data_IF_420893222758
#
_entry.id   IF_420893222758
#
_cell.length_a   1.000
_cell.length_b   1.000
_cell.length_c   1.000
_cell.angle_alpha   90.00
_cell.angle_beta   90.00
_cell.angle_gamma   90.00
#
_symmetry.space_group_name_H-M   'P 1'
#
loop_
_entity.id
_entity.type
_entity.pdbx_description
1 polymer ?
#
# COMPACT_ATOMS: atom_id res chain seq x y z
N UNK A 1 1.52 -2.57 8.36
CA UNK A 1 1.44 -1.52 9.37
C UNK A 1 0.62 -1.99 10.75
N UNK A 2 1.06 -1.66 11.61
CA UNK A 2 0.34 -2.32 13.19
C UNK A 2 -1.41 -1.75 12.81
N UNK A 3 -1.92 -2.68 13.69
CA UNK A 3 -3.56 -2.29 13.39
C UNK A 3 -4.05 -0.73 14.05
N UNK A 4 -2.97 -0.51 14.78
CA UNK A 4 -3.25 0.67 16.32
C UNK A 4 -2.21 1.55 15.59
N UNK A 5 -2.29 3.02 15.91
CA UNK A 5 -1.18 3.92 16.04
C UNK A 5 -0.20 3.79 17.13
N UNK A 6 -1.00 3.71 18.58
CA UNK A 6 0.19 3.16 19.46
C UNK A 6 0.43 1.68 19.58
N UNK A 7 1.40 1.14 18.80
CA UNK A 7 1.99 -0.24 18.76
C UNK A 7 1.63 -1.11 20.01
N UNK A 8 2.00 -0.28 21.20
CA UNK A 8 1.85 -1.31 22.66
C UNK A 8 0.68 -1.56 22.29
N UNK A 9 -0.38 -1.09 22.16
CA UNK A 9 -1.84 -1.40 22.57
C UNK A 9 -2.58 -2.03 21.76
N UNK A 10 -1.60 -2.58 20.65
CA UNK A 10 -2.17 -3.78 19.52
C UNK A 10 -2.28 -5.24 20.37
N UNK A 11 -3.11 -5.66 20.35
CA UNK A 11 -3.38 -6.87 21.09
C UNK A 11 -3.58 -8.31 19.81
N UNK A 12 -3.24 -9.11 20.65
CA UNK A 12 -3.76 -10.59 20.02
C UNK A 12 -4.76 -10.40 19.21
N UNK A 13 -5.87 -10.23 19.52
CA UNK A 13 -7.69 -10.45 19.37
C UNK A 13 -7.98 -9.14 18.39
N UNK A 14 -7.11 -7.83 17.92
CA UNK A 14 -6.72 -6.90 16.86
C UNK A 14 -6.29 -7.58 15.94
N UNK A 15 -5.17 -8.02 15.68
CA UNK A 15 -4.35 -8.95 14.51
C UNK A 15 -5.27 -10.51 14.18
N UNK A 16 -5.96 -11.29 15.43
CA UNK A 16 -6.71 -12.36 14.75
C UNK A 16 -7.83 -11.91 13.95
N UNK A 17 -8.53 -10.77 14.10
CA UNK A 17 -9.36 -10.09 13.60
C UNK A 17 -9.06 -9.69 12.14
N UNK A 18 -8.09 -8.71 12.18
CA UNK A 18 -7.79 -7.93 11.03
C UNK A 18 -6.86 -9.57 10.08
N UNK A 19 -6.36 -10.21 10.14
CA UNK A 19 -5.88 -11.13 9.46
C UNK A 19 -6.58 -12.39 9.15
N UNK A 20 -7.99 -12.30 9.60
CA UNK A 20 -8.91 -13.05 9.53
C UNK A 20 -9.28 -12.50 8.01
N UNK A 21 -10.00 -10.88 8.30
CA UNK A 21 -10.10 -10.40 7.46
C UNK A 21 -9.75 -10.86 6.00
N UNK A 22 -8.26 -10.60 6.13
CA UNK A 22 -7.13 -10.65 4.69
C UNK A 22 -7.51 -11.68 4.06
N UNK A 23 -7.50 -13.28 5.07
CA UNK A 23 -7.61 -14.14 4.65
C UNK A 23 -8.58 -14.87 3.65
N UNK A 24 -9.89 -14.31 4.50
CA UNK A 24 -11.04 -13.95 3.85
C UNK A 24 -11.52 -13.40 2.74
N UNK A 25 -10.57 -12.40 2.23
CA UNK A 25 -10.46 -11.67 1.09
C UNK A 25 -10.01 -12.32 0.08
N UNK A 26 -9.47 -13.50 0.47
CA UNK A 26 -8.53 -14.40 -0.30
C UNK A 26 -7.16 -13.68 -0.77
N UNK A 27 -6.71 -12.52 0.25
CA UNK A 27 -4.94 -12.65 0.22
C UNK A 27 -4.14 -13.79 0.77
N UNK A 28 -2.98 -13.75 -0.06
CA UNK A 28 -2.13 -14.75 0.14
C UNK A 28 -1.07 -14.03 0.89
N UNK A 29 -0.90 -12.85 0.37
CA UNK A 29 0.67 -12.35 0.85
C UNK A 29 0.11 -10.68 1.24
N UNK A 30 1.01 -11.00 2.51
CA UNK A 30 1.05 -9.06 2.92
C UNK A 30 2.09 -8.94 3.28
N UNK A 31 2.56 -7.61 2.77
CA UNK A 31 3.80 -6.94 2.60
C UNK A 31 3.75 -5.99 4.08
N UNK A 32 4.83 -5.76 5.23
CA UNK A 32 5.04 -5.24 5.78
C UNK A 32 5.73 -3.55 5.23
N UNK A 33 5.49 -2.91 4.92
CA UNK A 33 5.83 -1.66 4.89
C UNK A 33 6.89 -1.15 5.44
N UNK A 34 7.69 -0.71 4.94
CA UNK A 34 9.71 -0.51 5.35
C UNK A 34 9.12 1.21 6.20
N UNK A 35 8.30 2.17 6.63
CA UNK A 35 8.03 2.79 7.07
C UNK A 35 7.39 2.52 8.50
N UNK A 36 7.16 1.06 8.16
CA UNK A 36 6.45 0.31 9.87
C UNK A 36 7.24 -0.17 10.41
N UNK A 37 7.57 -1.35 11.07
CA UNK A 37 8.34 -1.82 12.10
C UNK A 37 8.53 -3.14 12.40
N UNK A 38 9.10 -4.18 12.32
CA UNK A 38 8.87 -5.14 12.60
C UNK A 38 7.94 -5.83 14.08
N UNK A 39 6.70 -6.61 12.91
CA UNK A 39 5.33 -6.82 14.02
C UNK A 39 5.72 -7.78 15.13
N UNK A 40 4.35 -7.95 15.99
CA UNK A 40 4.56 -8.71 17.07
C UNK A 40 4.68 -9.74 16.88
N UNK A 41 5.21 -11.20 17.57
CA UNK A 41 5.44 -12.50 16.95
C UNK A 41 4.38 -13.02 16.83
N UNK A 42 2.89 -12.97 17.49
CA UNK A 42 1.66 -13.41 16.98
C UNK A 42 1.13 -12.99 15.63
N UNK A 43 1.57 -11.77 15.31
CA UNK A 43 1.66 -11.59 13.57
C UNK A 43 1.71 -12.55 12.43
N UNK A 44 3.17 -13.51 13.19
CA UNK A 44 3.59 -14.21 12.44
C UNK A 44 3.62 -15.25 12.65
N UNK A 45 2.63 -15.66 13.90
CA UNK A 45 1.95 -17.02 14.08
C UNK A 45 1.05 -17.11 13.80
N UNK A 46 0.03 -16.07 14.06
CA UNK A 46 -1.14 -16.06 12.74
C UNK A 46 -0.74 -16.36 11.48
N UNK A 47 0.29 -15.69 10.98
CA UNK A 47 -0.19 -15.44 9.49
C UNK A 47 0.48 -17.45 8.90
N UNK A 48 1.60 -17.87 10.11
CA UNK A 48 1.84 -19.35 9.65
C UNK A 48 0.42 -19.99 9.62
N UNK A 49 -0.56 -19.55 10.59
CA UNK A 49 -1.57 -20.36 11.05
C UNK A 49 -2.73 -20.29 9.70
N UNK A 50 -2.87 -19.03 9.22
CA UNK A 50 -3.69 -18.80 8.36
C UNK A 50 -2.84 -18.65 6.90
N UNK A 51 -1.77 -19.32 6.19
CA UNK A 51 -0.90 -20.04 5.49
C UNK A 51 -1.20 -17.80 4.38
N UNK A 52 -1.22 -16.73 5.18
CA UNK A 52 -0.89 -15.80 4.64
C UNK A 52 1.34 -15.60 4.51
N UNK A 53 1.53 -15.20 3.31
CA UNK A 53 2.85 -15.05 3.34
C UNK A 53 3.49 -13.58 3.74
N UNK A 54 4.18 -13.35 4.28
CA UNK A 54 5.08 -12.30 4.83
C UNK A 54 6.01 -11.63 4.17
N UNK A 55 6.10 -10.58 3.02
CA UNK A 55 6.88 -9.68 2.54
C UNK A 55 7.40 -8.80 3.70
N UNK A 56 8.53 -8.92 4.51
CA UNK A 56 9.31 -8.12 5.18
C UNK A 56 10.13 -6.98 5.08
N UNK A 57 9.67 -6.00 5.17
CA UNK A 57 11.02 -4.80 4.90
C UNK A 57 11.83 -4.44 6.22
N UNK A 58 12.98 -3.85 5.71
CA UNK A 58 13.46 -3.06 6.55
C UNK A 58 13.01 -1.86 6.95
N UNK A 59 13.28 -1.15 8.30
CA UNK A 59 12.60 0.09 8.73
C UNK A 59 13.41 1.48 7.85
N UNK A 60 13.38 0.98 6.31
CA UNK A 60 13.39 2.09 5.19
C UNK A 60 12.52 2.30 4.62
N UNK A 61 12.27 3.84 4.19
CA UNK A 61 11.12 4.75 3.54
C UNK A 61 11.41 5.96 2.67
N UNK A 62 11.18 5.99 1.56
CA UNK A 62 10.71 7.01 1.15
C UNK A 62 10.02 8.02 2.08
N UNK A 63 10.78 9.26 2.19
CA UNK A 63 10.35 10.01 2.85
C UNK A 63 9.50 11.80 1.65
N UNK A 64 9.44 11.08 0.82
CA UNK A 64 9.39 12.39 -0.30
C UNK A 64 10.57 13.17 -0.59
N UNK A 65 11.30 13.52 0.84
CA UNK A 65 12.87 14.28 0.52
C UNK A 65 13.95 13.94 0.86
N UNK A 66 13.97 12.67 0.99
CA UNK A 66 15.24 11.76 0.92
C UNK A 66 14.82 10.60 0.94
N UNK A 67 15.05 9.64 -0.72
CA UNK A 67 15.00 8.22 -0.63
C UNK A 67 16.10 7.27 -0.65
N UNK A 68 17.40 7.77 -0.40
CA UNK A 68 18.24 7.61 -0.57
C UNK A 68 19.00 6.71 0.53
N UNK A 69 19.25 5.61 0.75
CA UNK A 69 19.65 4.99 2.29
C UNK A 69 20.83 5.43 2.35
N UNK A 70 21.36 6.16 3.92
CA UNK A 70 22.58 6.28 4.86
C UNK A 70 23.49 5.10 4.39
N UNK A 71 24.56 5.82 3.98
CA UNK A 71 26.35 4.53 3.51
C UNK A 71 26.97 4.77 4.40
N UNK A 72 26.85 6.02 5.82
CA UNK A 72 27.83 6.23 6.75
C UNK A 72 28.35 4.51 6.82
N UNK A 73 29.63 4.35 7.54
CA UNK A 73 30.25 2.61 8.09
C UNK A 73 29.33 2.65 9.65
N UNK A 74 29.07 3.90 10.36
CA UNK A 74 28.31 3.91 11.69
C UNK A 74 26.56 3.24 11.13
N UNK A 75 26.06 4.06 9.99
CA UNK A 75 24.58 3.83 10.02
C UNK A 75 24.65 2.51 9.22
N UNK A 76 25.31 2.00 8.46
CA UNK A 76 25.43 0.78 7.71
C UNK A 76 25.52 -0.04 9.49
N UNK A 77 26.12 -0.32 10.05
CA UNK A 77 26.36 -0.90 10.89
C UNK A 77 25.02 -1.42 11.98
N UNK A 78 24.66 0.09 12.23
CA UNK A 78 23.42 0.27 12.77
C UNK A 78 22.16 -0.49 12.11
N UNK A 79 22.24 -0.48 10.85
CA UNK A 79 21.08 -0.98 10.07
C UNK A 79 21.34 -2.51 10.00
N UNK A 80 22.69 -3.27 10.04
CA UNK A 80 23.21 -4.69 9.93
C UNK A 80 22.40 -5.14 11.12
N UNK A 81 23.09 -4.26 12.70
CA UNK A 81 22.45 -4.93 13.92
C UNK A 81 20.89 -5.03 13.75
N UNK A 82 20.31 -4.00 13.30
CA UNK A 82 18.70 -3.92 13.67
C UNK A 82 18.05 -4.99 12.63
N UNK A 83 18.89 -5.42 11.36
CA UNK A 83 18.45 -6.82 10.39
C UNK A 83 18.80 -7.64 11.22
N UNK A 84 20.14 -7.84 11.71
CA UNK A 84 20.50 -9.20 12.50
C UNK A 84 19.22 -9.75 13.81
N UNK A 85 18.48 -8.46 13.88
CA UNK A 85 17.76 -9.03 15.19
C UNK A 85 16.32 -9.29 14.56
N UNK A 86 15.90 -8.69 13.30
CA UNK A 86 15.04 -9.55 12.67
C UNK A 86 15.16 -10.55 12.29
N UNK A 87 15.82 -11.03 11.95
CA UNK A 87 16.70 -12.50 11.37
C UNK A 87 16.55 -13.78 12.47
N UNK A 88 16.95 -13.09 13.67
CA UNK A 88 16.99 -14.13 15.03
C UNK A 88 15.35 -14.12 15.44
N UNK A 89 14.73 -12.59 15.57
CA UNK A 89 13.05 -12.98 16.24
C UNK A 89 12.24 -13.45 15.15
N UNK A 90 12.25 -13.67 13.91
CA UNK A 90 11.51 -14.06 13.16
C UNK A 90 11.92 -15.16 11.50
N UNK A 91 13.19 -15.30 11.78
CA UNK A 91 13.38 -16.20 10.03
C UNK A 91 13.32 -17.48 10.69
N UNK A 92 12.80 -17.69 11.67
CA UNK A 92 12.42 -19.11 11.22
C UNK A 92 10.20 -19.33 10.76
N UNK A 93 9.78 -18.22 10.65
CA UNK A 93 8.21 -18.61 10.21
C UNK A 93 8.04 -19.06 9.09
N UNK A 94 7.25 -19.77 9.04
CA UNK A 94 7.05 -20.33 7.79
C UNK A 94 6.67 -19.46 6.90
N UNK A 95 5.70 -18.50 7.05
CA UNK A 95 4.90 -17.96 6.24
C UNK A 95 5.90 -16.26 5.91
N UNK A 96 7.04 -16.46 6.32
CA UNK A 96 7.84 -15.10 5.62
C UNK A 96 8.39 -15.91 4.25
N UNK A 97 8.16 -14.57 3.62
CA UNK A 97 8.79 -15.30 2.00
C UNK A 97 9.74 -14.79 1.44
N UNK A 98 10.15 -13.72 2.03
CA UNK A 98 11.41 -12.37 2.22
C UNK A 98 11.58 -11.77 2.68
N UNK A 99 12.90 -10.72 2.66
CA UNK A 99 13.37 -9.99 3.39
C UNK A 99 13.74 -8.89 1.95
N UNK A 100 13.20 -7.64 2.65
CA UNK A 100 13.61 -6.09 1.73
C UNK A 100 14.32 -5.35 2.09
N UNK A 101 15.12 -4.27 1.59
CA UNK A 101 15.92 -3.10 2.10
C UNK A 101 14.87 -2.35 2.75
N UNK A 102 14.06 -1.97 2.05
CA UNK A 102 13.57 -0.87 2.47
C UNK A 102 12.17 -0.52 0.92
N UNK A 103 10.97 0.59 1.39
CA UNK A 103 10.53 1.47 0.52
C UNK A 103 10.20 2.16 -0.15
N UNK A 104 10.57 1.73 -1.58
CA UNK A 104 10.53 3.22 -2.14
C UNK A 104 11.84 4.01 -2.52
N UNK A 105 13.23 2.98 -2.31
CA UNK A 105 14.43 3.44 -2.18
C UNK A 105 14.93 3.81 -3.40
N UNK A 106 15.51 5.04 -3.76
CA UNK A 106 15.55 5.32 -4.86
C UNK A 106 17.18 5.74 -5.23
N UNK A 107 18.01 5.89 -5.69
CA UNK A 107 18.85 6.80 -6.70
C UNK A 107 18.87 8.32 -6.59
N UNK A 108 19.21 9.12 -5.51
CA UNK A 108 19.22 10.81 -5.07
C UNK A 108 19.96 11.27 -4.17
N UNK A 109 20.58 12.79 -4.61
CA UNK A 109 20.77 13.31 -3.23
C UNK A 109 19.90 14.35 -2.80
N UNK A 110 20.58 14.99 -1.46
CA UNK A 110 19.46 16.10 -0.76
C UNK A 110 19.01 16.92 -1.63
N UNK A 111 17.99 16.92 -1.85
CA UNK A 111 16.91 18.39 -2.68
C UNK A 111 16.92 18.06 -4.18
N UNK A 112 17.42 17.10 -4.90
CA UNK A 112 17.18 16.85 -6.13
C UNK A 112 15.43 16.08 -5.74
N UNK A 113 14.84 16.22 -7.04
CA UNK A 113 13.82 15.07 -7.11
C UNK A 113 14.48 14.28 -7.10
N UNK A 114 14.25 13.15 -6.67
CA UNK A 114 14.83 11.79 -6.33
C UNK A 114 14.32 11.09 -7.97
N UNK A 115 15.84 10.23 -8.28
CA UNK A 115 15.21 10.19 -9.57
C UNK A 115 14.50 8.72 -9.04
N UNK A 116 13.97 9.14 -10.17
CA UNK A 116 12.42 7.48 -10.38
C UNK A 116 13.46 6.23 -10.60
N UNK A 117 14.28 5.96 -10.38
CA UNK A 117 15.16 4.85 -11.11
C UNK A 117 15.35 4.15 -9.29
N UNK A 118 15.01 2.97 -9.25
CA UNK A 118 14.76 1.94 -7.71
C UNK A 118 16.04 1.71 -7.88
N UNK A 119 16.86 1.74 -6.11
CA UNK A 119 17.88 1.27 -5.96
C UNK A 119 18.08 -0.74 -6.20
N UNK A 120 19.17 -0.65 -6.03
CA UNK A 120 19.77 -1.84 -6.07
C UNK A 120 20.84 -2.43 -5.40
N UNK A 121 21.75 -3.49 -5.29
CA UNK A 121 22.68 -3.80 -4.55
C UNK A 121 24.13 -3.16 -4.58
N UNK A 122 23.68 -2.19 -5.92
CA UNK A 122 25.30 -1.96 -5.84
C UNK A 122 25.37 -1.04 -4.93
N UNK A 123 24.59 0.07 -3.97
CA UNK A 123 24.08 0.63 -2.99
C UNK A 123 25.51 -0.09 -2.03
N UNK A 124 26.22 0.71 -1.44
CA UNK A 124 26.81 -0.01 0.26
C UNK A 124 25.75 -0.35 1.35
N UNK A 125 25.06 0.15 1.57
CA UNK A 125 23.91 -0.26 2.49
C UNK A 125 23.56 -0.98 2.00
N UNK A 126 22.81 -1.18 1.39
CA UNK A 126 22.11 -2.18 0.59
C UNK A 126 23.05 -4.00 0.55
N UNK A 127 24.12 -3.55 0.30
CA UNK A 127 24.87 -4.41 -0.65
C UNK A 127 25.24 -5.04 0.70
N UNK A 128 26.03 -4.27 1.87
CA UNK A 128 25.98 -5.00 2.87
C UNK A 128 25.24 -5.61 3.39
N UNK A 129 23.78 -5.39 3.80
CA UNK A 129 22.06 -5.86 4.57
C UNK A 129 22.15 -7.23 3.61
N UNK A 130 21.98 -7.28 2.07
CA UNK A 130 22.33 -8.47 1.02
C UNK A 130 23.26 -9.36 1.64
N UNK A 131 24.74 -8.99 2.09
CA UNK A 131 25.63 -10.03 2.32
C UNK A 131 25.11 -10.73 3.74
N UNK A 132 24.99 -10.31 4.63
CA UNK A 132 24.22 -10.33 5.80
C UNK A 132 23.33 -11.35 6.11
N UNK A 133 22.29 -11.07 5.22
CA UNK A 133 21.02 -11.95 4.64
C UNK A 133 21.46 -13.12 3.82
N UNK A 134 22.36 -13.47 3.08
CA UNK A 134 22.89 -14.49 2.40
C UNK A 134 23.72 -15.30 3.37
N UNK A 135 24.12 -14.65 4.18
CA UNK A 135 24.42 -15.48 5.65
C UNK A 135 24.40 -16.14 6.66
N UNK A 136 23.22 -15.07 6.67
CA UNK A 136 23.04 -15.07 8.52
C UNK A 136 21.14 -16.15 7.99
N UNK A 137 20.33 -16.34 7.26
CA UNK A 137 19.64 -16.36 6.77
C UNK A 137 19.28 -16.91 5.23
N UNK A 138 20.16 -17.94 4.94
CA UNK A 138 20.08 -18.45 3.47
C UNK A 138 18.60 -18.94 2.90
N UNK A 139 17.61 -18.97 3.90
CA UNK A 139 16.34 -19.71 2.88
C UNK A 139 15.81 -19.22 2.46
N UNK A 140 15.96 -17.56 3.17
CA UNK A 140 14.95 -16.52 2.41
C UNK A 140 16.00 -15.24 1.64
N UNK A 141 15.00 -15.00 0.66
CA UNK A 141 15.43 -14.49 -0.25
C UNK A 141 15.75 -12.40 0.32
N UNK A 142 16.75 -11.91 -0.36
CA UNK A 142 16.70 -10.14 -0.15
C UNK A 142 16.27 -9.97 -1.59
N UNK A 143 15.54 -8.86 -1.61
CA UNK A 143 15.82 -7.73 -2.46
C UNK A 143 16.09 -5.91 -1.95
N UNK A 144 16.77 -5.45 -2.93
CA UNK A 144 17.35 -3.92 -2.58
C UNK A 144 16.08 -3.34 -1.98
N UNK A 145 14.50 -3.42 -2.18
CA UNK A 145 13.56 -2.05 -2.21
C UNK A 145 12.31 -2.48 -2.76
N UNK A 146 11.17 -2.16 -3.16
CA UNK A 146 10.18 -1.76 -3.41
C UNK A 146 9.84 -0.90 -3.65
N UNK A 147 9.40 -0.42 -5.13
CA UNK A 147 9.55 -1.67 -6.51
C UNK A 147 10.96 -1.70 -6.86
N UNK A 148 11.38 -2.71 -7.17
CA UNK A 148 12.13 -3.62 -7.62
C UNK A 148 13.46 -2.46 -9.04
N UNK A 149 12.50 -2.18 -9.90
CA UNK A 149 12.89 -1.43 -10.83
C UNK A 149 12.90 -2.40 -12.07
N UNK A 150 13.59 -1.99 -13.38
CA UNK A 150 14.24 -0.92 -13.36
C UNK A 150 13.48 0.02 -13.89
N UNK A 151 12.19 0.31 -13.49
CA UNK A 151 11.24 1.43 -13.55
C UNK A 151 10.82 1.53 -11.90
N UNK A 152 10.14 2.95 -11.85
CA UNK A 152 9.30 2.44 -10.57
C UNK A 152 7.78 2.68 -10.61
N UNK A 153 7.56 3.49 -11.84
CA UNK A 153 6.29 3.25 -12.49
C UNK A 153 5.93 2.77 -13.67
N UNK A 154 4.84 2.27 -13.75
CA UNK A 154 4.17 1.94 -15.25
C UNK A 154 4.16 2.83 -15.67
N UNK A 155 4.91 2.98 -17.18
CA UNK A 155 4.82 4.20 -17.87
C UNK A 155 3.99 3.79 -19.15
N UNK A 156 2.65 4.29 -19.66
CA UNK A 156 1.92 3.47 -20.99
C UNK A 156 2.85 3.72 -22.34
N UNK A 157 3.84 4.60 -22.44
CA UNK A 157 4.27 4.80 -23.53
C UNK A 157 5.79 3.86 -23.66
N UNK A 158 5.98 2.84 -22.50
CA UNK A 158 6.94 1.96 -22.34
C UNK A 158 6.73 0.84 -22.27
N UNK A 159 4.84 0.48 -22.45
CA UNK A 159 3.97 -0.90 -22.37
C UNK A 159 5.52 -1.81 -23.67
N UNK A 160 5.31 -3.25 -23.04
CA UNK A 160 5.94 -4.17 -24.09
C UNK A 160 7.43 -4.09 -24.44
N UNK A 161 7.73 -3.51 -23.60
CA UNK A 161 9.49 -2.98 -23.46
C UNK A 161 10.13 -3.84 -22.48
N UNK A 162 9.75 -4.61 -21.71
CA UNK A 162 9.80 -5.73 -20.23
C UNK A 162 10.35 -4.79 -19.55
N UNK A 163 10.18 -3.56 -19.38
CA UNK A 163 10.68 -2.31 -18.22
C UNK A 163 10.18 -2.74 -17.02
N UNK A 164 9.15 -3.18 -16.98
CA UNK A 164 8.06 -3.09 -15.40
C UNK A 164 8.18 -4.42 -14.95
N UNK A 165 9.36 -4.71 -14.30
CA UNK A 165 9.34 -5.54 -12.96
C UNK A 165 8.30 -5.68 -11.93
N UNK A 166 8.75 -5.05 -10.55
CA UNK A 166 8.14 -4.78 -9.62
C UNK A 166 8.01 -3.27 -10.08
N UNK A 167 6.41 -3.01 -9.33
CA UNK A 167 5.64 -1.38 -10.17
C UNK A 167 5.12 -1.27 -8.95
N UNK A 168 5.11 0.36 -8.91
CA UNK A 168 4.32 0.69 -7.52
C UNK A 168 3.06 1.61 -8.32
N UNK A 169 2.32 2.27 -8.09
CA UNK A 169 0.48 2.85 -8.31
C UNK A 169 0.76 2.44 -9.60
N UNK A 170 -0.81 2.54 -10.43
CA UNK A 170 -0.76 4.35 -10.09
C UNK A 170 -1.84 4.50 -8.91
N UNK A 171 -1.41 5.97 -8.52
CA UNK A 171 -2.14 6.64 -7.30
C UNK A 171 -3.36 7.03 -7.46
N UNK A 172 -4.55 6.52 -7.41
CA UNK A 172 -5.37 7.42 -7.71
C UNK A 172 -5.62 7.65 -9.37
N UNK A 173 -7.07 8.94 -9.16
CA UNK A 173 -7.26 8.70 -10.47
C UNK A 173 -6.81 10.37 -10.83
N UNK A 174 -5.96 10.96 -10.03
CA UNK A 174 -5.19 12.26 -10.44
C UNK A 174 -4.44 12.17 -11.94
N UNK A 175 -3.54 11.15 -12.05
CA UNK A 175 -2.48 11.27 -13.40
C UNK A 175 -3.34 11.15 -14.34
N UNK A 176 -4.69 10.56 -14.58
CA UNK A 176 -5.23 10.34 -15.74
C UNK A 176 -6.18 11.25 -16.62
N UNK A 177 -6.18 11.62 -17.81
CA UNK A 177 -6.54 12.46 -18.76
C UNK A 177 -8.67 12.42 -18.49
N UNK A 178 -8.83 13.60 -17.83
CA UNK A 178 -10.71 13.74 -18.25
C UNK A 178 -10.57 14.82 -16.71
N UNK A 179 -12.01 15.33 -17.62
CA UNK A 179 -12.28 16.45 -16.14
C UNK A 179 -13.58 15.95 -15.38
N UNK A 180 -14.08 14.60 -15.86
CA UNK A 180 -14.63 14.04 -14.53
C UNK A 180 -14.45 12.53 -14.17
N UNK A 181 -15.07 11.89 -13.19
CA UNK A 181 -14.48 10.33 -12.86
C UNK A 181 -14.91 9.54 -13.70
N UNK A 182 -15.82 9.72 -14.39
CA UNK A 182 -16.68 8.70 -15.24
C UNK A 182 -14.52 8.46 -16.54
N UNK A 183 -14.37 9.80 -16.91
CA UNK A 183 -13.30 9.96 -18.55
C UNK A 183 -12.44 9.53 -18.22
N UNK A 184 -11.62 9.60 -16.73
CA UNK A 184 -10.74 9.48 -15.67
C UNK A 184 -10.62 7.83 -15.86
N UNK A 185 -11.97 7.74 -15.34
CA UNK A 185 -12.12 5.65 -14.61
C UNK A 185 -11.52 5.12 -16.55
N UNK A 186 -12.50 5.54 -17.60
CA UNK A 186 -11.79 5.10 -18.89
C UNK A 186 -10.17 5.39 -19.19
N UNK A 187 -9.84 6.04 -19.13
CA UNK A 187 -8.44 6.47 -18.94
C UNK A 187 -7.96 5.31 -18.30
N UNK A 188 -8.03 4.94 -16.74
CA UNK A 188 -7.77 4.04 -15.84
C UNK A 188 -8.27 2.63 -16.60
N UNK A 189 -8.93 2.60 -17.14
CA UNK A 189 -9.39 0.55 -17.99
C UNK A 189 -8.10 1.09 -18.97
N UNK A 190 -8.10 1.76 -19.49
CA UNK A 190 -7.21 1.74 -20.91
C UNK A 190 -5.89 1.68 -20.71
N UNK A 191 -5.39 2.12 -19.63
CA UNK A 191 -3.93 2.05 -18.63
C UNK A 191 -3.88 0.56 -18.00
N UNK A 192 -4.74 -0.16 -17.62
CA UNK A 192 -4.50 -1.46 -17.30
C UNK A 192 -4.98 -2.39 -18.36
N UNK A 193 -5.59 -2.35 -19.25
CA UNK A 193 -5.63 -3.23 -20.49
C UNK A 193 -4.44 -3.57 -21.00
N UNK A 194 -3.65 -2.79 -21.11
CA UNK A 194 -2.24 -2.81 -21.45
C UNK A 194 -0.84 -2.99 -21.08
N UNK A 195 -1.09 -3.07 -19.42
CA UNK A 195 -0.48 -3.24 -18.32
C UNK A 195 0.30 -4.54 -18.75
N UNK A 196 2.18 -4.27 -18.93
CA UNK A 196 2.84 -5.63 -18.82
C UNK A 196 3.87 -5.76 -17.29
N UNK A 197 3.41 -4.91 -16.72
CA UNK A 197 4.45 -5.42 -15.57
C UNK A 197 4.27 -7.08 -15.03
N UNK A 198 5.11 -7.20 -14.20
CA UNK A 198 5.42 -8.65 -13.77
C UNK A 198 5.22 -8.65 -12.38
N UNK A 199 5.02 -7.51 -11.82
CA UNK A 199 4.85 -7.32 -10.32
C UNK A 199 3.94 -6.19 -10.11
N UNK A 200 2.99 -6.02 -9.58
CA UNK A 200 2.63 -4.67 -8.75
C UNK A 200 2.13 -4.36 -6.76
N UNK A 201 3.63 -4.66 -6.28
CA UNK A 201 3.48 -4.41 -5.45
C UNK A 201 3.24 -3.63 -4.41
N UNK A 202 2.49 -2.11 -5.21
CA UNK A 202 1.46 -0.90 -4.69
C UNK A 202 0.77 -0.28 -5.38
N UNK A 203 -0.72 -0.12 -4.82
CA UNK A 203 -1.51 0.15 -5.79
C UNK A 203 -2.38 1.22 -5.24
N UNK A 204 -2.54 2.21 -5.32
CA UNK A 204 -4.01 3.21 -4.66
C UNK A 204 -4.60 3.63 -5.19
N UNK A 205 -5.94 3.21 -4.36
CA UNK A 205 -7.24 4.11 -5.00
C UNK A 205 -7.81 4.78 -3.67
N UNK A 206 -7.98 5.99 -3.33
CA UNK A 206 -8.49 6.22 -2.12
C UNK A 206 -10.39 6.04 -2.48
N UNK A 207 -10.79 5.73 -0.86
CA UNK A 207 -11.99 6.27 -0.73
C UNK A 207 -12.29 6.89 0.97
N UNK A 208 -13.08 7.80 0.70
CA UNK A 208 -13.56 7.53 2.11
C UNK A 208 -14.16 6.13 3.31
N UNK A 209 -14.03 6.72 4.45
CA UNK A 209 -14.38 5.64 5.55
C UNK A 209 -15.51 5.37 5.79
N UNK A 210 -15.96 4.84 6.58
CA UNK A 210 -17.54 4.25 6.58
C UNK A 210 -18.11 5.31 7.60
N UNK A 211 -19.56 5.71 6.97
CA UNK A 211 -20.63 6.86 8.20
C UNK A 211 -19.99 6.34 9.65
N UNK A 212 -19.90 5.32 10.33
CA UNK A 212 -20.00 4.97 11.31
C UNK A 212 -18.58 5.02 11.56
N UNK A 213 -18.00 5.04 11.54
CA UNK A 213 -16.57 5.71 11.47
C UNK A 213 -16.05 7.08 11.45
N UNK A 214 -16.48 7.80 10.57
CA UNK A 214 -16.46 9.33 10.48
C UNK A 214 -17.27 9.64 11.85
N UNK A 215 -18.53 9.55 11.71
CA UNK A 215 -19.53 9.81 12.97
C UNK A 215 -18.87 9.23 14.65
N UNK A 216 -17.96 8.59 14.67
CA UNK A 216 -17.50 8.06 15.64
C UNK A 216 -16.31 8.95 16.53
N UNK A 217 -15.80 9.49 15.19
CA UNK A 217 -14.10 9.83 15.50
C UNK A 217 -13.58 11.62 15.05
N UNK A 218 -15.00 12.26 14.26
CA UNK A 218 -15.00 13.79 13.96
C UNK A 218 -16.11 14.04 14.95
N UNK A 219 -15.47 15.82 15.50
CA UNK A 219 -16.96 16.53 15.78
C UNK A 219 -17.43 16.74 14.69
N UNK A 220 -19.27 17.13 15.92
CA UNK A 220 -20.15 17.74 14.66
C UNK A 220 -19.68 18.70 13.99
N UNK A 221 -20.30 18.49 12.79
CA UNK A 221 -20.15 19.67 11.55
C UNK A 221 -18.57 20.08 11.24
N UNK A 222 -17.84 18.81 11.18
CA UNK A 222 -16.27 19.10 10.59
C UNK A 222 -16.37 17.90 9.35
N UNK A 223 -17.52 17.46 9.24
CA UNK A 223 -17.58 16.37 8.50
C UNK A 223 -17.76 16.62 6.66
N UNK A 224 -18.20 17.82 6.56
CA UNK A 224 -18.23 18.59 5.57
C UNK A 224 -18.06 20.01 5.57
N UNK A 225 -17.65 20.54 4.61
CA UNK A 225 -17.16 19.14 3.55
C UNK A 225 -15.81 18.61 3.10
N UNK A 226 -15.05 17.58 2.55
CA UNK A 226 -13.67 17.08 2.93
C UNK A 226 -13.20 18.07 2.33
N UNK A 227 -12.54 19.45 2.91
CA UNK A 227 -11.69 19.68 2.62
C UNK A 227 -11.53 20.98 3.53
N UNK A 228 -12.57 20.71 4.80
CA UNK A 228 -12.07 21.05 6.04
C UNK A 228 -10.50 20.58 7.19
N UNK A 229 -10.28 21.47 8.30
CA UNK A 229 -8.78 21.06 8.79
C UNK A 229 -8.97 19.65 9.40
N UNK A 230 -9.90 18.91 9.79
CA UNK A 230 -10.26 17.55 10.22
C UNK A 230 -9.73 16.91 8.62
N UNK A 231 -10.23 16.94 7.33
CA UNK A 231 -9.90 16.09 5.97
C UNK A 231 -8.54 16.36 6.02
N UNK A 232 -7.97 17.47 6.09
CA UNK A 232 -6.59 18.06 5.49
C UNK A 232 -5.54 17.41 6.26
N UNK A 233 -5.81 17.45 7.45
CA UNK A 233 -4.50 16.79 8.80
C UNK A 233 -4.66 15.66 8.64
N UNK A 234 -5.11 14.57 8.14
CA UNK A 234 -4.77 13.28 7.92
C UNK A 234 -4.74 12.34 6.39
N UNK A 235 -5.92 13.44 5.86
CA UNK A 235 -5.98 12.59 4.20
C UNK A 235 -6.10 13.73 2.79
N UNK A 236 -5.54 14.63 3.40
CA UNK A 236 -5.69 16.32 2.38
C UNK A 236 -5.13 15.46 0.71
N UNK A 237 -4.55 14.83 0.66
CA UNK A 237 -4.21 14.01 -0.82
C UNK A 237 -5.75 12.95 -1.33
N UNK A 238 -5.69 12.60 -0.13
CA UNK A 238 -6.92 11.68 -0.64
C UNK A 238 -8.37 11.60 -0.56
N UNK A 239 -8.79 12.74 -0.60
CA UNK A 239 -10.31 13.31 -0.46
C UNK A 239 -10.62 13.60 -1.86
N UNK A 240 -10.10 13.08 -2.92
CA UNK A 240 -10.56 13.43 -4.49
C UNK A 240 -11.65 14.45 -4.22
N UNK A 241 -11.42 15.48 -3.72
CA UNK A 241 -12.41 16.68 -3.34
C UNK A 241 -12.31 17.22 -4.94
N UNK A 242 -11.40 17.52 -5.69
CA UNK A 242 -11.56 18.49 -6.86
C UNK A 242 -12.20 17.72 -7.81
N UNK A 243 -11.88 16.61 -7.84
CA UNK A 243 -12.62 15.61 -8.86
C UNK A 243 -13.93 14.74 -8.26
N UNK A 244 -14.09 15.12 -6.87
CA UNK A 244 -16.21 14.98 -6.23
C UNK A 244 -16.54 16.51 -7.11
N UNK A 245 -15.97 17.51 -6.88
CA UNK A 245 -16.36 18.78 -7.12
C UNK A 245 -16.29 18.88 -8.73
N UNK A 246 -15.60 18.58 -9.59
CA UNK A 246 -16.29 18.75 -11.32
C UNK A 246 -17.30 17.93 -11.38
N UNK A 247 -17.74 16.78 -11.03
CA UNK A 247 -18.67 16.20 -11.19
C UNK A 247 -20.00 16.15 -10.79
N UNK A 248 -19.84 16.57 -9.55
CA UNK A 248 -21.01 15.97 -8.45
C UNK A 248 -22.41 17.28 -8.60
N UNK A 249 -23.14 16.84 -8.53
CA UNK A 249 -24.56 17.91 -8.15
C UNK A 249 -24.78 17.82 -6.64
N UNK A 250 -24.09 18.81 -6.24
CA UNK A 250 -24.29 19.09 -5.03
C UNK A 250 -25.48 19.59 -3.96
N UNK A 251 -26.27 18.93 -3.65
CA UNK A 251 -27.82 19.27 -2.92
C UNK A 251 -27.84 20.71 -1.93
N UNK A 252 -26.77 20.99 -1.39
CA UNK A 252 -27.13 22.54 -0.53
C UNK A 252 -27.36 21.74 0.77
N UNK A 253 -27.33 20.66 0.99
CA UNK A 253 -27.74 19.68 2.31
C UNK A 253 -26.56 19.31 2.58
N UNK A 254 -25.59 19.38 3.92
CA UNK A 254 -24.39 18.87 4.25
C UNK A 254 -24.79 17.59 4.76
N UNK A 255 -25.91 16.42 5.15
CA UNK A 255 -25.81 15.40 5.69
C UNK A 255 -25.51 14.42 4.31
N UNK A 256 -26.86 14.72 3.43
CA UNK A 256 -26.87 14.13 1.89
C UNK A 256 -25.69 14.67 1.10
N UNK A 257 -25.00 15.16 1.24
CA UNK A 257 -23.71 15.93 0.34
C UNK A 257 -22.81 14.88 0.87
N UNK A 258 -22.44 14.71 2.53
CA UNK A 258 -21.50 13.82 2.90
C UNK A 258 -21.50 12.20 2.18
N UNK A 259 -22.96 11.91 2.32
CA UNK A 259 -23.36 10.89 2.21
C UNK A 259 -23.35 10.52 0.77
N UNK A 260 -23.85 11.04 -0.05
CA UNK A 260 -23.35 10.98 -1.65
C UNK A 260 -21.76 10.70 -1.72
N UNK A 261 -20.88 11.82 -1.08
CA UNK A 261 -19.25 12.11 -1.37
C UNK A 261 -19.12 10.40 -0.99
N UNK A 262 -19.34 9.95 0.56
CA UNK A 262 -19.14 8.97 0.86
C UNK A 262 -19.11 7.52 -0.26
N UNK A 263 -20.85 7.33 -0.37
CA UNK A 263 -20.92 6.58 -1.18
C UNK A 263 -20.19 6.29 -2.41
N UNK A 264 -20.29 7.49 -3.59
CA UNK A 264 -19.28 7.34 -4.31
C UNK A 264 -18.23 7.62 -4.02
N UNK A 265 -16.87 8.15 -3.76
CA UNK A 265 -15.99 7.33 -3.81
C UNK A 265 -15.38 6.06 -2.73
N UNK A 266 -16.23 5.73 -2.45
CA UNK A 266 -15.89 3.75 -1.87
C UNK A 266 -16.52 3.14 -3.14
N UNK A 267 -17.47 3.82 -3.83
CA UNK A 267 -17.73 3.08 -5.52
C UNK A 267 -16.66 3.32 -6.33
N UNK A 268 -16.16 4.58 -6.46
CA UNK A 268 -15.21 4.73 -7.22
C UNK A 268 -13.99 3.91 -6.86
N UNK A 269 -13.60 3.89 -5.89
CA UNK A 269 -12.55 2.98 -4.94
C UNK A 269 -12.60 1.41 -5.72
N UNK A 270 -14.41 0.95 -5.80
CA UNK A 270 -13.86 -0.82 -5.66
C UNK A 270 -13.97 -0.80 -7.24
N UNK A 271 -14.44 0.21 -7.60
CA UNK A 271 -14.50 -0.29 -9.23
C UNK A 271 -13.25 -0.40 -9.95
N UNK A 272 -12.22 1.04 -9.34
CA UNK A 272 -10.60 0.78 -9.80
C UNK A 272 -9.90 -0.12 -9.54
N UNK A 273 -9.90 -0.83 -8.11
CA UNK A 273 -9.44 -1.90 -7.76
C UNK A 273 -9.89 -2.83 -8.10
N UNK A 274 -11.23 -3.08 -8.71
CA UNK A 274 -11.67 -4.47 -9.22
C UNK A 274 -10.84 -4.84 -10.54
N UNK A 275 -10.62 -3.33 -11.24
CA UNK A 275 -10.45 -2.97 -12.74
C UNK A 275 -8.60 -3.69 -12.85
N UNK A 276 -7.82 -3.39 -11.17
CA UNK A 276 -6.27 -3.12 -11.52
C UNK A 276 -6.21 -4.69 -10.79
N UNK A 277 -6.89 -5.24 -10.53
CA UNK A 277 -7.18 -6.94 -9.87
C UNK A 277 -7.47 -8.01 -10.72
N UNK A 278 -8.41 -7.17 -11.32
CA UNK A 278 -8.78 -8.42 -12.00
C UNK A 278 -7.90 -8.78 -13.74
N UNK A 279 -7.06 -7.53 -13.97
CA UNK A 279 -5.87 -7.32 -14.82
C UNK A 279 -5.14 -8.12 -14.32
N UNK A 280 -4.60 -7.90 -13.50
CA UNK A 280 -3.67 -8.20 -12.90
C UNK A 280 -3.70 -10.25 -12.85
N UNK A 281 -4.48 -10.26 -12.10
CA UNK A 281 -4.59 -12.10 -12.36
C UNK A 281 -4.79 -12.50 -13.61
N UNK A 282 -5.62 -11.64 -14.24
CA UNK A 282 -5.81 -12.38 -16.07
C UNK A 282 -4.45 -12.90 -16.74
N UNK A 283 -3.59 -12.20 -15.87
CA UNK A 283 -2.47 -12.20 -16.62
C UNK A 283 -0.89 -13.30 -16.18
N UNK A 284 -2.14 -13.55 -14.73
CA UNK A 284 -1.27 -14.69 -14.58
C UNK A 284 -1.19 -15.91 -15.42
N UNK A 285 0.48 -16.89 -15.65
CA UNK A 285 1.48 -16.31 -14.87
C UNK A 285 2.49 -14.86 -15.02
N UNK A 286 2.27 -14.31 -16.25
CA UNK A 286 2.96 -13.20 -16.88
C UNK A 286 2.81 -12.44 -15.71
N UNK A 287 2.07 -12.23 -14.70
CA UNK A 287 1.67 -10.90 -13.57
C UNK A 287 2.04 -11.83 -12.48
N UNK A 288 3.16 -11.81 -11.33
CA UNK A 288 2.98 -12.61 -10.77
C UNK A 288 2.54 -12.49 -8.96
N UNK A 289 2.26 -10.89 -8.96
CA UNK A 289 1.00 -10.53 -7.62
C UNK A 289 0.60 -9.29 -8.14
N UNK A 290 -0.30 -9.01 -6.68
CA UNK A 290 -0.96 -7.69 -6.85
C UNK A 290 -1.07 -7.25 -5.66
N UNK A 291 -0.57 -6.53 -4.77
CA UNK A 291 -0.75 -5.53 -3.27
C UNK A 291 -1.38 -4.31 -3.72
N UNK A 292 -2.56 -4.14 -3.02
CA UNK A 292 -2.98 -2.92 -3.08
C UNK A 292 -2.04 -1.76 -1.60
N UNK A 293 -2.05 -0.76 -2.01
CA UNK A 293 -1.76 0.31 -1.03
C UNK A 293 -3.04 0.50 -0.47
N UNK A 294 -3.87 0.51 0.61
CA UNK A 294 -3.41 -0.23 1.39
C UNK A 294 -4.52 -1.33 2.25
N UNK A 295 -4.07 -2.48 2.73
CA UNK A 295 -5.52 -2.97 3.99
C UNK A 295 -6.17 -2.58 4.67
N UNK A 296 -5.69 -1.93 5.85
CA UNK A 296 -6.50 -0.78 6.63
C UNK A 296 -5.41 0.26 7.44
N UNK A 297 -6.51 0.97 7.92
CA UNK A 297 -5.90 2.20 8.56
C UNK A 297 -6.00 1.69 10.19
N UNK A 298 -4.36 2.61 10.31
CA UNK A 298 -4.07 2.16 12.13
C UNK A 298 -4.59 3.71 13.26
N UNK A 299 -5.13 4.36 12.70
CA UNK A 299 -5.62 5.68 13.26
C UNK A 299 -6.76 6.15 12.61
N UNK A 300 -8.10 6.73 13.41
CA UNK A 300 -8.96 7.55 12.38
C UNK A 300 -8.48 8.23 11.43
N UNK A 301 -8.80 7.60 9.91
CA UNK A 301 -8.28 8.73 8.83
C UNK A 301 -9.83 8.74 7.91
N UNK A 302 -10.21 10.01 7.81
CA UNK A 302 -11.22 9.98 6.94
C UNK A 302 -11.74 9.97 4.97
N UNK A 303 -10.43 9.42 4.64
CA UNK A 303 -10.12 9.21 3.37
C UNK A 303 -8.62 8.56 3.40
N UNK A 304 -8.57 7.61 3.02
CA UNK A 304 -7.23 6.97 2.17
C UNK A 304 -7.86 5.69 1.55
N UNK A 305 -6.37 4.90 1.35
CA UNK A 305 -6.41 3.91 0.03
C UNK A 305 -6.93 2.47 1.09
N UNK A 306 -7.10 2.55 2.34
CA UNK A 306 -7.52 1.47 2.79
C UNK A 306 -9.06 0.85 2.28
N UNK A 307 -8.59 -1.10 2.58
CA UNK A 307 -10.37 -1.31 2.29
C UNK A 307 -10.56 -1.76 3.30
N UNK A 308 -10.26 -1.76 4.60
CA UNK A 308 -10.59 -2.00 5.95
C UNK A 308 -10.32 -0.67 6.87
N UNK A 309 -11.69 -0.08 7.44
CA UNK A 309 -11.47 1.47 8.08
C UNK A 309 -10.93 0.84 9.35
N UNK A 310 -10.43 2.22 10.10
CA UNK A 310 -9.93 1.84 11.46
C UNK A 310 -11.33 1.29 12.83
N UNK A 311 -12.44 1.50 12.24
CA UNK A 311 -13.14 0.58 13.28
C UNK A 311 -13.19 -0.99 12.89
N UNK A 312 -12.24 -1.38 12.14
CA UNK A 312 -12.27 -2.55 11.16
C UNK A 312 -13.50 -3.26 9.98
N UNK A 313 -14.17 -1.95 9.50
CA UNK A 313 -15.26 -1.97 8.90
C UNK A 313 -14.58 -2.11 7.66
N UNK A 314 -15.42 -3.66 6.99
CA UNK A 314 -14.62 -3.87 5.51
C UNK A 314 -14.94 -2.52 4.59
N UNK A 315 -14.69 -2.06 3.91
CA UNK A 315 -15.01 -0.94 2.48
C UNK A 315 -15.51 -1.91 1.28
N UNK A 316 -16.64 -1.29 0.23
CA UNK A 316 -16.97 -1.82 -0.71
C UNK A 316 -15.68 -2.11 -1.62
N UNK A 317 -14.82 -1.68 -1.41
CA UNK A 317 -13.67 -2.04 -2.30
C UNK A 317 -12.79 -3.59 -2.18
N UNK A 318 -13.22 -3.88 -0.50
CA UNK A 318 -12.96 -5.21 0.25
C UNK A 318 -13.41 -6.41 -0.48
N UNK A 319 -14.99 -6.10 -0.30
CA UNK A 319 -15.72 -7.26 -1.10
C UNK A 319 -15.77 -7.55 -2.66
N UNK A 320 -15.50 -6.34 -3.65
CA UNK A 320 -14.54 -6.23 -4.97
C UNK A 320 -13.57 -7.04 -4.92
N UNK A 321 -12.82 -7.45 -4.11
CA UNK A 321 -11.15 -7.50 -3.99
C UNK A 321 -11.46 -9.43 -3.86
N UNK A 322 -12.07 -9.18 -2.75
CA UNK A 322 -12.54 -11.00 -2.05
C UNK A 322 -13.57 -11.50 -3.58
N UNK A 323 -14.08 -11.04 -3.95
CA UNK A 323 -15.20 -11.94 -5.70
C UNK A 323 -13.70 -12.32 -6.91
N UNK A 324 -12.80 -11.12 -6.99
CA UNK A 324 -12.25 -11.64 -7.70
C UNK A 324 -11.06 -12.79 -7.15
N UNK A 325 -10.68 -12.97 -5.95
CA UNK A 325 -9.50 -13.48 -5.66
C UNK A 325 -10.15 -15.03 -5.46
N UNK A 326 -11.24 -14.69 -4.19
CA UNK A 326 -11.89 -16.01 -3.82
C UNK A 326 -12.76 -16.76 -4.93
N UNK A 327 -13.30 -16.05 -6.68
CA UNK A 327 -13.76 -16.67 -7.05
C UNK A 327 -15.11 -17.42 -7.33
N UNK A 328 -15.83 -16.17 -7.27
CA UNK A 328 -17.58 -16.15 -7.47
C UNK A 328 -18.36 -17.23 -8.30
#
# INVERSE_FOLDING_TARGET
>A
MPPKAIYHDATFEDYARLLGLYRDMGANVLRVWGGGILEKSFFYDLCDENGLLVWQELPLSSSGIENCPPDTPEAIALLKQIAETYIQRRGYHVSLLLWSGGNELTWGGPGEKTGVVPLDASHPCIDGLKKLFEKKDPAHRFIATSPTGPRFYAEATEYGRGLHHDIHGPWGLGNFTGNTFVERLEAWRAYWEKDDALFRSEVGMPGAASPACLERFAEPGLLWPPAGGYWMHTAAWWTQWDLYQSGASLRGDPEADLAAYIVETQTRQAEAYAIAAATCKKRFPRCGGFIIWMGHDCFPCPANNAVIDFTGAPKPAYYSLQRIFTGG
#
